data_IF_052201653114
#
_entry.id   IF_052201653114
#
_cell.length_a   1.000
_cell.length_b   1.000
_cell.length_c   1.000
_cell.angle_alpha   90.00
_cell.angle_beta   90.00
_cell.angle_gamma   90.00
#
_symmetry.space_group_name_H-M   'P 1'
#
loop_
_entity.id
_entity.type
_entity.pdbx_description
1 polymer ?
#
# COMPACT_ATOMS: atom_id res chain seq x y z
N UNK A 1 -8.83 -44.51 9.96
CA UNK A 1 -7.56 -43.89 10.71
C UNK A 1 -6.64 -42.95 10.13
N UNK A 2 -6.37 -41.95 9.99
CA UNK A 2 -5.45 -41.50 8.99
C UNK A 2 -4.05 -40.95 9.43
N UNK A 3 -3.02 -41.49 9.52
CA UNK A 3 -1.90 -41.42 9.89
C UNK A 3 -1.46 -39.72 10.11
N UNK A 4 -1.50 -38.95 11.49
CA UNK A 4 -0.76 -38.22 11.41
C UNK A 4 0.77 -37.67 11.07
N UNK A 5 1.20 -37.82 9.66
CA UNK A 5 2.74 -37.54 9.43
C UNK A 5 3.36 -36.33 10.72
N UNK A 6 4.26 -36.99 11.71
CA UNK A 6 4.69 -35.95 12.60
C UNK A 6 5.96 -35.18 11.32
N UNK A 7 5.41 -34.00 11.35
CA UNK A 7 6.54 -32.76 10.57
C UNK A 7 7.51 -32.97 11.41
N UNK A 8 8.96 -32.74 10.71
CA UNK A 8 10.07 -32.51 11.23
C UNK A 8 9.93 -30.91 12.14
N UNK A 9 10.86 -31.60 13.00
CA UNK A 9 10.71 -30.05 13.69
C UNK A 9 12.27 -29.32 13.73
N UNK A 10 12.04 -28.04 13.30
CA UNK A 10 13.20 -27.05 12.72
C UNK A 10 13.49 -26.76 13.75
N UNK A 11 15.02 -26.97 13.46
CA UNK A 11 15.94 -26.82 14.82
C UNK A 11 17.23 -26.02 13.96
N UNK A 12 17.42 -24.47 13.94
CA UNK A 12 18.04 -23.57 13.42
C UNK A 12 19.72 -23.94 13.49
N UNK A 13 19.96 -24.03 13.02
CA UNK A 13 21.61 -23.77 13.28
C UNK A 13 22.35 -22.40 13.39
N UNK A 14 23.43 -22.12 13.65
CA UNK A 14 24.19 -20.71 14.00
C UNK A 14 23.82 -20.14 12.35
N UNK A 15 24.10 -20.66 11.44
CA UNK A 15 23.72 -20.11 10.12
C UNK A 15 22.67 -19.47 9.74
N UNK A 16 21.69 -20.29 10.38
CA UNK A 16 20.16 -19.96 10.46
C UNK A 16 19.92 -18.58 11.13
N UNK A 17 20.36 -18.87 12.55
CA UNK A 17 20.44 -17.78 13.62
C UNK A 17 20.94 -16.15 12.73
N UNK A 18 21.83 -15.98 12.48
CA UNK A 18 22.58 -15.32 11.89
C UNK A 18 21.91 -14.68 10.26
N UNK A 19 21.58 -15.62 9.75
CA UNK A 19 20.35 -15.46 8.27
C UNK A 19 19.28 -14.29 9.10
N UNK A 20 18.98 -14.69 9.35
CA UNK A 20 17.45 -14.50 10.72
C UNK A 20 17.99 -12.98 10.92
N UNK A 21 18.72 -12.64 11.69
CA UNK A 21 18.99 -11.81 12.52
C UNK A 21 19.48 -10.63 11.19
N UNK A 22 20.15 -11.19 10.23
CA UNK A 22 20.36 -10.39 8.92
C UNK A 22 19.06 -9.63 8.51
N UNK A 23 18.35 -10.47 7.88
CA UNK A 23 16.64 -10.24 7.52
C UNK A 23 16.13 -9.47 8.54
N UNK A 24 15.85 -9.79 9.43
CA UNK A 24 15.02 -9.65 10.99
C UNK A 24 15.67 -7.71 10.78
N UNK A 25 16.91 -7.77 11.06
CA UNK A 25 17.56 -6.30 10.58
C UNK A 25 17.48 -5.37 9.86
N UNK A 26 17.43 -6.04 8.50
CA UNK A 26 17.20 -5.40 7.11
C UNK A 26 15.64 -4.65 7.21
N UNK A 27 14.70 -5.70 7.68
CA UNK A 27 12.84 -5.35 7.43
C UNK A 27 12.93 -4.31 8.74
N UNK A 28 13.72 -4.71 10.10
CA UNK A 28 13.54 -3.60 10.99
C UNK A 28 14.04 -2.04 10.75
N UNK A 29 15.18 -1.98 10.16
CA UNK A 29 15.33 -0.88 9.20
C UNK A 29 14.48 0.04 8.30
N UNK A 30 14.01 -0.91 7.16
CA UNK A 30 12.97 -0.24 6.35
C UNK A 30 11.93 -0.26 6.78
N UNK A 31 11.28 -0.65 8.08
CA UNK A 31 10.07 -0.21 8.85
C UNK A 31 10.40 1.12 9.43
N UNK A 32 11.45 1.46 10.13
CA UNK A 32 12.10 2.66 11.14
C UNK A 32 12.10 4.06 9.93
N UNK A 33 12.89 3.46 8.42
CA UNK A 33 12.71 4.21 7.77
C UNK A 33 11.90 4.62 6.59
N UNK A 34 10.86 3.79 6.81
CA UNK A 34 9.78 4.39 6.12
C UNK A 34 8.71 5.13 7.07
N UNK A 35 8.91 6.45 6.87
CA UNK A 35 7.92 7.99 7.25
C UNK A 35 6.46 7.55 7.09
N UNK A 36 6.09 8.91 7.86
CA UNK A 36 4.49 8.62 7.69
C UNK A 36 4.24 9.54 6.53
N UNK A 37 3.68 8.81 5.78
CA UNK A 37 2.81 9.18 4.26
C UNK A 37 2.19 10.62 4.67
N UNK A 38 3.42 11.66 4.04
CA UNK A 38 3.33 13.08 3.69
C UNK A 38 2.00 13.22 2.31
N UNK A 39 2.16 12.49 1.81
CA UNK A 39 0.93 12.97 0.72
C UNK A 39 -0.74 13.00 1.67
N UNK A 40 -1.47 14.20 0.70
CA UNK A 40 -2.84 14.36 1.50
C UNK A 40 -3.82 13.08 0.58
N UNK A 41 -4.46 13.11 2.06
CA UNK A 41 -5.81 12.24 1.81
C UNK A 41 -6.25 12.59 0.41
N UNK A 42 -7.47 11.57 -0.05
CA UNK A 42 -8.42 12.02 -0.66
C UNK A 42 -9.65 12.29 -0.01
N UNK A 43 -10.59 13.63 -0.36
CA UNK A 43 -11.78 13.97 0.61
C UNK A 43 -12.80 12.47 0.52
N UNK A 44 -13.25 12.50 1.51
CA UNK A 44 -14.43 11.83 2.28
C UNK A 44 -15.91 12.39 1.54
N UNK A 45 -15.95 12.73 0.65
CA UNK A 45 -17.09 13.84 -0.15
C UNK A 45 -17.91 12.63 -0.82
N UNK A 46 -19.26 13.01 -1.22
CA UNK A 46 -20.27 12.27 -2.58
C UNK A 46 -19.72 12.22 -3.59
N UNK A 47 -18.48 13.07 -4.51
CA UNK A 47 -17.40 12.60 -5.75
C UNK A 47 -16.50 11.11 -5.36
N UNK A 48 -15.62 11.87 -4.65
CA UNK A 48 -14.50 10.93 -4.58
C UNK A 48 -15.24 10.03 -4.09
N UNK A 49 -16.36 9.41 -3.20
CA UNK A 49 -16.56 7.44 -2.52
C UNK A 49 -17.10 7.15 -4.01
N UNK A 50 -17.22 7.71 -5.02
CA UNK A 50 -18.02 6.75 -6.49
C UNK A 50 -17.11 6.42 -7.27
N UNK A 51 -15.88 7.68 -7.43
CA UNK A 51 -15.04 7.16 -8.65
C UNK A 51 -14.02 6.15 -8.53
N UNK A 52 -13.92 5.07 -9.36
CA UNK A 52 -13.68 3.77 -9.29
C UNK A 52 -12.53 3.33 -10.12
N UNK A 53 -12.33 4.65 -11.15
CA UNK A 53 -11.15 4.13 -12.17
C UNK A 53 -10.56 5.38 -12.33
N UNK A 54 -9.37 5.02 -13.01
CA UNK A 54 -7.98 6.20 -13.11
C UNK A 54 -8.95 7.42 -14.58
N UNK A 55 -9.33 7.19 -14.81
CA UNK A 55 -9.81 8.35 -16.20
C UNK A 55 -10.81 8.91 -15.87
N UNK A 56 -11.55 8.79 -15.03
CA UNK A 56 -12.44 9.36 -13.39
C UNK A 56 -11.68 10.50 -12.67
N UNK A 57 -10.66 10.10 -11.94
CA UNK A 57 -9.71 10.86 -11.52
C UNK A 57 -9.42 11.58 -12.03
N UNK A 58 -9.03 11.49 -13.39
CA UNK A 58 -8.26 12.21 -14.09
C UNK A 58 -8.72 13.32 -15.12
N UNK A 59 -10.57 13.39 -15.35
CA UNK A 59 -11.40 14.42 -15.24
C UNK A 59 -11.13 16.00 -14.92
N UNK A 60 -10.89 15.77 -13.42
CA UNK A 60 -10.29 16.57 -12.89
C UNK A 60 -9.19 16.79 -12.19
N UNK A 61 -8.20 15.58 -11.88
CA UNK A 61 -6.90 15.76 -11.85
C UNK A 61 -5.80 15.63 -12.66
N UNK A 62 -6.21 16.15 -14.31
CA UNK A 62 -5.11 15.73 -15.13
C UNK A 62 -5.13 17.16 -15.69
N UNK A 63 -3.72 17.03 -16.58
CA UNK A 63 -3.64 18.11 -17.39
C UNK A 63 -4.53 19.44 -17.53
N UNK A 64 -4.23 20.64 -16.91
CA UNK A 64 -5.22 21.62 -17.78
C UNK A 64 -7.11 21.66 -17.50
N UNK A 65 -7.20 20.33 -16.38
CA UNK A 65 -8.69 20.61 -15.65
C UNK A 65 -9.13 21.33 -14.50
N UNK A 66 -9.44 21.07 -13.57
CA UNK A 66 -10.11 21.98 -12.41
C UNK A 66 -9.08 21.58 -11.06
N UNK A 67 -8.65 20.81 -10.96
CA UNK A 67 -7.57 20.41 -9.88
C UNK A 67 -6.47 19.75 -10.73
N UNK A 68 -5.84 20.28 -11.00
CA UNK A 68 -4.30 19.36 -11.66
C UNK A 68 -3.18 18.92 -10.50
N UNK A 69 -3.08 17.73 -11.26
CA UNK A 69 -2.07 17.59 -10.13
C UNK A 69 -0.43 18.64 -9.74
N UNK A 70 0.05 18.85 -9.14
CA UNK A 70 1.21 19.47 -8.68
C UNK A 70 2.41 18.89 -9.48
N UNK A 71 3.00 20.40 -10.10
CA UNK A 71 4.00 20.39 -10.63
C UNK A 71 5.25 18.66 -9.91
N UNK A 72 5.89 18.26 -10.47
CA UNK A 72 6.71 17.29 -9.89
C UNK A 72 5.68 15.88 -9.20
N UNK A 73 4.65 15.71 -9.54
CA UNK A 73 3.55 14.29 -9.14
C UNK A 73 4.41 13.47 -9.59
N UNK A 74 4.73 12.14 -9.64
CA UNK A 74 4.99 11.21 -9.97
C UNK A 74 3.73 10.71 -11.27
N UNK A 75 4.53 9.89 -12.61
CA UNK A 75 3.71 9.24 -13.51
C UNK A 75 2.91 8.06 -13.12
N UNK A 76 3.17 7.68 -11.88
CA UNK A 76 2.14 6.10 -11.85
C UNK A 76 0.86 6.94 -11.63
N UNK A 77 0.09 5.54 -12.09
CA UNK A 77 -1.54 5.44 -12.64
C UNK A 77 -2.16 4.54 -10.96
N UNK A 78 -0.98 4.26 -10.20
CA UNK A 78 -1.42 4.28 -8.99
C UNK A 78 -1.94 5.10 -7.80
N UNK A 79 -3.05 5.89 -8.02
CA UNK A 79 -3.20 6.72 -6.59
C UNK A 79 -3.03 6.44 -5.34
N UNK A 80 -3.50 5.59 -5.05
CA UNK A 80 -4.00 4.93 -3.89
C UNK A 80 -3.26 3.88 -3.40
N UNK A 81 -1.43 4.24 -3.65
CA UNK A 81 -0.56 3.47 -2.92
C UNK A 81 -0.20 4.55 -2.34
N UNK A 82 -0.33 5.70 -2.33
CA UNK A 82 -0.02 7.00 -1.74
C UNK A 82 -0.89 7.89 -0.92
N UNK A 83 -2.11 7.84 -1.75
CA UNK A 83 -3.29 8.94 -1.27
C UNK A 83 -4.23 8.07 -0.49
N UNK A 84 -4.14 8.17 1.31
CA UNK A 84 -5.07 7.54 1.96
C UNK A 84 -6.71 7.72 0.79
N UNK A 85 -7.71 6.70 1.13
CA UNK A 85 -9.01 6.39 0.53
C UNK A 85 -9.67 7.11 1.52
N UNK A 86 -11.34 7.33 0.91
CA UNK A 86 -12.27 7.96 1.69
C UNK A 86 -12.74 6.45 2.48
N UNK A 87 -13.00 7.03 3.63
CA UNK A 87 -13.60 6.00 4.32
C UNK A 87 -14.73 5.02 4.00
N UNK A 88 -15.67 6.23 3.35
CA UNK A 88 -16.79 5.28 2.73
C UNK A 88 -16.77 5.04 0.88
N UNK A 89 -15.37 4.77 0.34
CA UNK A 89 -15.23 4.92 -1.18
C UNK A 89 -15.82 3.18 -1.40
N UNK A 90 -16.98 3.57 -2.50
CA UNK A 90 -17.07 2.06 -3.07
C UNK A 90 -16.11 1.18 -4.14
N UNK A 91 -15.41 1.88 -4.24
CA UNK A 91 -13.82 1.34 -4.75
C UNK A 91 -13.29 0.28 -3.62
N UNK A 92 -13.70 0.41 -2.30
CA UNK A 92 -12.66 0.31 -1.17
C UNK A 92 -13.47 -1.36 -0.91
N UNK A 93 -15.04 -0.94 -0.69
CA UNK A 93 -15.66 -2.23 -0.18
C UNK A 93 -15.26 -3.77 -1.60
N UNK A 94 -15.00 -4.39 -0.64
CA UNK A 94 -14.45 -5.76 -1.24
C UNK A 94 -15.96 -6.44 -1.44
N UNK A 95 -16.32 -7.33 -2.38
CA UNK A 95 -17.34 -8.51 -2.41
C UNK A 95 -16.64 -9.08 -1.44
#
# INVERSE_FOLDING_TARGET
MGEHGMRPRWRPGRRDVAFLAVVGAVITALVVGSGERTTKAVPDDATHRVVTDHAACLACHGKGSARPQPPGHTRAVQCFQCHAQPAHWIGGSKR
#
